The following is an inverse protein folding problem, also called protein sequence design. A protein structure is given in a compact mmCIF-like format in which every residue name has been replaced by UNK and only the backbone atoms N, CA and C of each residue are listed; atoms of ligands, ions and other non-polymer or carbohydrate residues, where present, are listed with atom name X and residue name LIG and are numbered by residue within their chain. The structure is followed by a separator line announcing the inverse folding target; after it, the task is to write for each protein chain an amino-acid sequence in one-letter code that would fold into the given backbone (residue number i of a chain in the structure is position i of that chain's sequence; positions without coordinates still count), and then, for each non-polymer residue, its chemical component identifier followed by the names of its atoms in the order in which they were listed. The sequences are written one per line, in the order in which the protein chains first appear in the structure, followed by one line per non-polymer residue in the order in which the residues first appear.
data_IF_240601021609
#
_entry.id   IF_240601021609
#
_cell.length_a   1.000
_cell.length_b   1.000
_cell.length_c   1.000
_cell.angle_alpha   90.00
_cell.angle_beta   90.00
_cell.angle_gamma   90.00
#
_symmetry.space_group_name_H-M   'P 1'
#
loop_
_entity.id
_entity.type
_entity.pdbx_description
1 polymer ?
#
# COMPACT_ATOMS: atom_id res chain seq x y z
N UNK A 1 0.78 -4.52 14.07
CA UNK A 1 0.54 -3.31 13.91
C UNK A 1 1.11 -2.77 15.14
N UNK A 2 0.57 -2.71 16.33
CA UNK A 2 1.27 -1.98 17.51
C UNK A 2 2.67 -1.55 17.36
N UNK A 3 3.98 -2.53 16.81
CA UNK A 3 5.09 -1.89 16.63
C UNK A 3 5.01 -0.84 15.33
N UNK A 4 4.27 -0.96 14.61
CA UNK A 4 4.88 -0.34 13.26
C UNK A 4 3.95 1.26 14.01
N UNK A 5 3.22 1.19 14.62
CA UNK A 5 2.42 2.34 15.10
C UNK A 5 3.17 3.40 16.32
N UNK A 6 4.14 2.26 17.08
CA UNK A 6 4.96 2.64 17.95
C UNK A 6 5.85 3.63 17.47
N UNK A 7 7.10 3.03 16.23
CA UNK A 7 7.77 2.91 15.37
C UNK A 7 7.40 4.59 14.87
N UNK A 8 6.69 4.34 14.27
CA UNK A 8 6.19 5.67 13.34
C UNK A 8 5.17 6.71 13.25
N UNK A 9 4.28 6.17 14.78
CA UNK A 9 2.54 7.20 14.78
C UNK A 9 1.85 7.11 13.53
N UNK A 10 1.90 6.44 12.45
CA UNK A 10 0.89 6.07 11.51
C UNK A 10 -0.07 5.08 11.79
N UNK A 11 -1.20 4.86 11.17
CA UNK A 11 -1.94 4.07 11.29
C UNK A 11 -2.43 3.72 9.62
N UNK A 12 -2.21 2.43 9.53
CA UNK A 12 -2.70 1.93 7.98
C UNK A 12 -4.11 1.68 8.07
N UNK A 13 -4.66 2.38 7.34
CA UNK A 13 -5.80 2.80 6.43
C UNK A 13 -5.71 1.22 5.63
N UNK A 14 -5.85 -0.05 5.56
CA UNK A 14 -5.72 -0.76 4.64
C UNK A 14 -5.97 -2.46 5.07
N UNK A 15 -6.73 -3.06 4.72
CA UNK A 15 -7.60 -4.05 5.19
C UNK A 15 -6.34 -5.22 5.72
N UNK A 16 -6.16 -6.18 6.71
CA UNK A 16 -5.40 -6.85 7.58
C UNK A 16 -4.31 -8.02 6.50
N UNK A 17 -4.72 -7.97 5.14
CA UNK A 17 -3.82 -9.01 4.42
C UNK A 17 -2.87 -8.19 3.85
N UNK A 18 -2.52 -6.58 3.96
CA UNK A 18 -1.20 -5.69 3.72
C UNK A 18 -0.18 -5.70 4.89
N UNK A 19 -0.46 -6.00 6.21
CA UNK A 19 -0.15 -5.71 7.52
C UNK A 19 1.60 -6.30 7.62
N UNK A 20 1.23 -7.70 7.08
CA UNK A 20 2.82 -7.96 6.94
C UNK A 20 3.66 -7.37 5.22
N UNK A 21 3.00 -6.90 4.80
CA UNK A 21 3.46 -6.14 3.78
C UNK A 21 4.47 -5.41 3.93
N UNK A 22 3.45 -4.10 4.92
CA UNK A 22 3.75 -2.57 5.64
C UNK A 22 5.33 -3.22 6.41
N UNK A 23 4.83 -3.88 7.44
CA UNK A 23 5.87 -4.72 8.18
C UNK A 23 7.35 -4.59 7.90
N UNK A 24 7.20 -5.97 6.50
CA UNK A 24 8.60 -5.62 5.95
C UNK A 24 9.01 -4.68 5.05
N UNK A 25 8.70 -3.87 4.75
CA UNK A 25 8.92 -2.61 4.16
C UNK A 25 9.47 -1.89 5.54
N UNK A 26 9.02 -1.56 6.60
CA UNK A 26 9.21 -0.64 7.55
C UNK A 26 10.62 -0.86 7.92
N UNK A 27 11.09 -2.66 8.10
CA UNK A 27 12.45 -3.03 8.65
C UNK A 27 13.30 -2.62 7.37
N UNK A 28 12.57 -2.74 6.29
CA UNK A 28 13.93 -2.42 5.25
C UNK A 28 14.17 -0.96 5.20
N UNK A 29 13.46 0.18 4.86
CA UNK A 29 13.49 1.51 4.86
C UNK A 29 14.43 1.95 6.19
N UNK A 30 13.66 1.29 7.34
CA UNK A 30 14.21 1.77 8.71
C UNK A 30 15.36 0.79 8.74
N UNK A 31 15.97 0.21 8.11
CA UNK A 31 17.52 -0.88 7.71
C UNK A 31 18.39 0.62 7.52
N UNK A 32 17.77 1.31 6.29
CA UNK A 32 18.92 2.26 5.41
C UNK A 32 18.68 3.41 6.00
N UNK A 33 17.41 4.21 6.47
CA UNK A 33 17.16 5.54 7.19
C UNK A 33 16.16 5.64 8.10
N UNK A 34 16.72 5.14 9.65
CA UNK A 34 15.74 4.92 10.60
C UNK A 34 14.69 5.90 10.91
N UNK A 35 15.94 7.46 10.84
CA UNK A 35 14.67 8.66 11.07
C UNK A 35 13.55 8.85 9.75
N UNK A 36 13.07 8.22 8.86
CA UNK A 36 11.97 7.90 7.75
C UNK A 36 10.63 8.82 8.51
N UNK A 37 10.08 9.18 8.20
CA UNK A 37 8.59 9.55 8.72
C UNK A 37 7.89 8.70 7.95
N UNK A 38 6.52 8.49 8.44
CA UNK A 38 5.27 7.63 7.17
C UNK A 38 4.45 8.95 7.62
N UNK A 39 3.96 9.39 6.40
CA UNK A 39 2.72 10.37 6.57
C UNK A 39 1.34 9.91 6.68
N UNK A 40 0.92 8.41 5.70
CA UNK A 40 -0.09 8.24 5.35
C UNK A 40 -0.01 6.93 4.75
N UNK A 41 -0.57 5.86 4.98
CA UNK A 41 -0.91 4.23 4.10
C UNK A 41 -2.02 4.30 4.03
N UNK A 42 -2.55 4.15 3.21
CA UNK A 42 -4.19 3.84 2.43
C UNK A 42 -4.10 3.07 1.20
N UNK A 43 -5.13 1.81 1.04
CA UNK A 43 -5.05 1.31 0.02
C UNK A 43 -6.05 1.92 -1.01
N UNK A 44 -5.92 1.64 -2.52
CA UNK A 44 -6.48 2.52 -3.72
C UNK A 44 -6.36 1.61 -4.40
N UNK A 45 -7.46 1.10 -5.08
CA UNK A 45 -8.04 -0.05 -6.09
C UNK A 45 -7.27 -1.06 -6.27
N UNK A 46 -7.16 -1.65 -5.29
CA UNK A 46 -6.77 -3.07 -4.73
C UNK A 46 -5.20 -2.87 -4.99
N UNK A 47 -4.49 -1.83 -4.79
CA UNK A 47 -3.07 -1.79 -4.25
C UNK A 47 -2.56 -0.93 -2.96
N UNK A 48 -1.32 -0.74 -2.72
CA UNK A 48 -1.19 0.35 -1.20
C UNK A 48 -0.53 1.11 -1.74
N UNK A 49 -0.83 2.40 -1.07
CA UNK A 49 -0.01 3.30 -1.20
C UNK A 49 0.40 3.57 -0.09
N UNK A 50 1.73 4.21 -0.25
CA UNK A 50 3.17 4.63 1.19
C UNK A 50 3.56 5.78 0.92
N UNK A 51 2.77 6.52 1.98
CA UNK A 51 2.85 8.26 1.86
C UNK A 51 4.29 8.23 2.90
N UNK A 52 5.72 8.71 2.96
CA UNK A 52 6.63 8.47 3.33
C UNK A 52 7.24 10.01 3.19
N UNK A 53 7.74 10.86 4.23
CA UNK A 53 8.34 12.41 4.28
C UNK A 53 9.79 12.28 3.39
N UNK A 54 9.79 12.48 2.11
CA UNK A 54 11.14 12.52 1.08
C UNK A 54 12.16 13.24 1.51
N UNK A 55 11.56 14.08 2.39
CA UNK A 55 12.73 15.42 3.37
C UNK A 55 13.32 14.74 4.54
N UNK A 56 13.01 13.97 5.17
CA UNK A 56 13.20 12.84 6.25
C UNK A 56 14.53 12.02 5.43
N UNK A 57 14.49 11.84 4.55
CA UNK A 57 15.36 10.22 3.91
C UNK A 57 16.44 11.29 3.25
N UNK A 58 17.87 11.13 3.31
CA UNK A 58 18.74 11.14 2.68
C UNK A 58 18.70 11.11 1.22
N UNK A 59 19.05 11.62 0.08
CA UNK A 59 19.29 11.78 -1.11
C UNK A 59 19.84 10.54 -1.79
N UNK A 60 21.01 10.16 -1.38
CA UNK A 60 21.38 9.33 -1.30
C UNK A 60 20.95 7.49 -1.35
N UNK A 61 20.05 7.99 -0.12
CA UNK A 61 19.25 6.49 -0.15
C UNK A 61 18.11 6.60 -0.59
N UNK A 62 17.62 7.72 -1.02
CA UNK A 62 15.88 8.43 -1.86
C UNK A 62 15.62 7.24 -2.82
N UNK A 63 16.80 7.00 -3.83
CA UNK A 63 16.41 5.94 -4.93
C UNK A 63 15.96 4.36 -4.14
N UNK A 64 16.97 3.75 -3.10
CA UNK A 64 16.70 2.82 -2.28
C UNK A 64 15.56 2.65 -1.93
N UNK A 65 15.31 3.66 -1.27
CA UNK A 65 13.93 3.38 -0.33
C UNK A 65 12.80 3.53 -1.69
N UNK A 66 12.69 4.54 -2.79
CA UNK A 66 11.76 4.00 -3.76
C UNK A 66 11.66 3.21 -4.23
N UNK A 67 12.64 2.38 -4.85
CA UNK A 67 12.69 1.05 -5.20
C UNK A 67 12.22 -0.26 -4.49
N UNK A 68 12.19 -0.30 -2.81
CA UNK A 68 11.52 -0.71 -1.79
C UNK A 68 10.33 -0.41 -1.61
N UNK A 69 9.38 0.89 -2.11
CA UNK A 69 8.27 1.36 -1.53
C UNK A 69 7.23 0.81 -3.18
N UNK A 70 8.35 0.60 -4.34
CA UNK A 70 7.47 0.40 -5.55
C UNK A 70 7.50 -1.29 -5.87
N UNK A 71 8.19 -1.57 -5.21
CA UNK A 71 8.86 -3.63 -5.37
C UNK A 71 7.50 -3.59 -3.89
N UNK A 72 7.16 -3.15 -2.59
CA UNK A 72 5.79 -3.34 -1.95
C UNK A 72 4.58 -2.71 -2.39
N UNK A 73 4.10 -2.19 -3.39
CA UNK A 73 3.18 -1.60 -3.98
C UNK A 73 2.80 -2.69 -5.21
N UNK A 74 3.93 -3.13 -6.22
CA UNK A 74 3.75 -4.15 -6.95
C UNK A 74 3.34 -5.45 -6.84
N UNK A 75 3.92 -5.83 -5.05
CA UNK A 75 3.56 -7.20 -4.52
C UNK A 75 1.52 -6.96 -4.05
N UNK A 76 2.19 -5.72 -3.28
CA UNK A 76 0.16 -5.35 -2.90
C UNK A 76 -0.68 -6.04 -3.98
N UNK A 77 -0.05 -5.32 -5.36
CA UNK A 77 -1.40 -5.25 -6.61
C UNK A 77 -1.31 -7.21 -6.71
N UNK A 78 -0.36 -7.83 -6.56
CA UNK A 78 -0.41 -9.11 -6.86
C UNK A 78 -1.57 -10.17 -5.79
N UNK A 79 -0.85 -9.24 -4.46
CA UNK A 79 -1.70 -9.87 -3.38
C UNK A 79 -3.36 -9.93 -3.66
N UNK A 80 -3.90 -8.24 -4.17
CA UNK A 80 -5.43 -8.21 -4.27
C UNK A 80 -6.07 -8.91 -5.25
N UNK A 81 -4.81 -9.17 -6.33
CA UNK A 81 -6.28 -10.38 -7.43
C UNK A 81 -5.83 -11.51 -6.81
N UNK A 82 -5.21 -12.09 -6.03
CA UNK A 82 -5.28 -13.40 -5.49
C UNK A 82 -6.66 -13.68 -4.47
N UNK A 83 -6.54 -12.25 -3.45
CA UNK A 83 -7.45 -12.18 -2.75
C UNK A 83 -9.15 -12.15 -3.66
N UNK A 84 -9.15 -11.46 -4.94
CA UNK A 84 -10.02 -10.97 -5.81
C UNK A 84 -10.68 -12.65 -6.19
N UNK A 85 -9.71 -13.35 -6.70
CA UNK A 85 -9.99 -14.86 -7.01
C UNK A 85 -10.26 -15.85 -6.05
N UNK A 86 -10.15 -15.60 -4.44
CA UNK A 86 -10.63 -16.43 -3.86
C UNK A 86 -12.12 -15.97 -3.15
N UNK A 87 -12.28 -17.08 -2.21
CA UNK A 87 -13.81 -17.55 -1.84
C UNK A 87 -14.73 -16.63 -1.41
N UNK A 88 -14.30 -15.01 -1.50
CA UNK A 88 -15.26 -13.96 -0.42
C UNK A 88 -15.65 -13.53 -1.81
N UNK A 89 -17.32 -13.19 -1.84
CA UNK A 89 -17.72 -12.21 -2.88
C UNK A 89 -17.27 -11.15 -2.28
N UNK A 90 -16.89 -10.49 -3.73
CA UNK A 90 -16.25 -9.21 -3.96
C UNK A 90 -18.01 -8.44 -4.77
N UNK A 91 -18.14 -7.23 -4.11
CA UNK A 91 -18.62 -6.37 -4.56
C UNK A 91 -18.62 -5.99 -5.83
N UNK A 92 -18.36 -6.49 -6.93
CA UNK A 92 -17.29 -5.81 -8.61
C UNK A 92 -18.26 -4.48 -8.66
N UNK A 93 -17.91 -3.46 -7.91
CA UNK A 93 -18.03 -2.28 -8.64
C UNK A 93 -16.87 -2.02 -9.96
N UNK A 94 -17.00 -2.84 -10.40
CA UNK A 94 -16.45 -2.85 -12.08
C UNK A 94 -17.19 -2.50 -13.33
N UNK A 95 -17.57 -1.43 -13.40
CA UNK A 95 -17.56 -0.47 -14.56
C UNK A 95 -18.74 -1.57 -15.37
N UNK A 96 -19.88 -1.44 -15.30
CA UNK A 96 -21.36 -1.67 -16.36
C UNK A 96 -22.02 -0.54 -16.20
N UNK A 97 -21.16 0.35 -16.54
CA UNK A 97 -22.18 1.93 -17.36
C UNK A 97 -21.66 1.78 -18.68
N UNK A 98 -21.27 1.01 -19.52
CA UNK A 98 -21.60 0.68 -20.76
C UNK A 98 -22.63 0.28 -21.36
N UNK A 99 -23.86 0.59 -22.13
CA UNK A 99 -24.90 0.42 -22.85
C UNK A 99 -26.14 -0.59 -22.47
N UNK A 100 -26.92 0.37 -22.17
CA UNK A 100 -28.27 -0.01 -22.59
C UNK A 100 -29.36 0.54 -21.72
N UNK A 101 -30.49 1.80 -22.59
CA UNK A 101 -31.95 1.87 -22.44
C UNK A 101 -32.05 3.31 -23.09
N UNK A 102 -32.53 3.50 -24.47
CA UNK A 102 -34.03 3.28 -25.02
C UNK A 102 -34.78 5.06 -24.39
N UNK A 103 -35.02 5.46 -25.40
CA UNK A 103 -36.26 6.47 -25.92
C UNK A 103 -36.40 6.15 -27.25
N UNK A 104 -37.39 6.76 -27.59
CA UNK A 104 -38.96 6.18 -27.75
C UNK A 104 -39.34 5.86 -29.18
#
# INVERSE_FOLDING_TARGET
MGQFYERRRAYPECQAGWYQLILDLDNKIGSIEPGYKVDQVNEKFGGLRFYYDQMSINDDNRERVDKLVDAAEAKAYTISTVITIGPYWVNTLRAEHREKRTGS
#
